data_IF_453711749048
#
_entry.id   IF_453711749048
#
_cell.length_a   1.000
_cell.length_b   1.000
_cell.length_c   1.000
_cell.angle_alpha   90.00
_cell.angle_beta   90.00
_cell.angle_gamma   90.00
#
_symmetry.space_group_name_H-M   'P 1'
#
loop_
_entity.id
_entity.type
_entity.pdbx_description
1 polymer ?
#
# COMPACT_ATOMS: atom_id res chain seq x y z
N UNK A 1 17.18 -3.08 -1.27
CA UNK A 1 17.19 -1.97 -1.11
C UNK A 1 15.58 -1.46 -1.12
N UNK A 2 14.67 -1.55 -0.29
CA UNK A 2 13.36 -1.76 -0.74
C UNK A 2 12.85 -0.29 -1.32
N UNK A 3 12.25 -0.05 -1.99
CA UNK A 3 11.33 0.80 -2.36
C UNK A 3 10.15 -0.60 -2.77
N UNK A 4 9.25 -0.26 -1.65
CA UNK A 4 7.98 -1.07 -1.63
C UNK A 4 6.74 -0.94 -2.57
N UNK A 5 6.46 -0.08 -2.53
CA UNK A 5 5.07 0.88 -3.59
C UNK A 5 6.04 1.54 -4.42
N UNK A 6 5.73 1.71 -5.81
CA UNK A 6 5.41 3.42 -6.39
C UNK A 6 3.84 3.29 -6.89
N UNK A 7 3.65 4.51 -6.83
CA UNK A 7 2.29 4.95 -7.65
C UNK A 7 2.09 6.52 -7.74
N UNK A 8 1.30 6.09 -9.18
CA UNK A 8 1.62 7.25 -9.75
C UNK A 8 0.08 8.03 -10.13
N UNK A 9 -0.41 9.24 -9.49
CA UNK A 9 -1.74 9.37 -9.58
C UNK A 9 -1.75 10.81 -10.23
N UNK A 10 -2.78 10.98 -11.70
CA UNK A 10 -3.00 11.99 -11.90
C UNK A 10 -3.46 13.11 -11.30
N UNK A 11 -3.79 14.35 -12.05
CA UNK A 11 -4.01 15.36 -11.58
C UNK A 11 -5.43 15.59 -10.95
N UNK A 12 -6.45 14.19 -11.44
CA UNK A 12 -7.74 14.37 -11.08
C UNK A 12 -7.49 13.29 -9.21
N UNK A 13 -6.68 13.22 -9.01
CA UNK A 13 -6.63 12.10 -8.27
C UNK A 13 -6.94 11.01 -8.17
N UNK A 14 -7.05 10.13 -9.57
CA UNK A 14 -7.01 8.73 -10.12
C UNK A 14 -5.56 8.23 -10.01
N UNK A 15 -5.68 6.93 -9.69
CA UNK A 15 -4.22 6.29 -9.80
C UNK A 15 -4.25 5.90 -11.25
N UNK A 16 -3.06 5.99 -11.64
CA UNK A 16 -3.20 5.83 -13.16
C UNK A 16 -2.14 4.49 -13.50
N UNK A 17 -1.17 4.45 -12.15
CA UNK A 17 0.12 3.69 -11.94
C UNK A 17 0.28 3.24 -10.94
N UNK A 18 0.25 1.60 -10.43
CA UNK A 18 1.13 1.14 -9.35
C UNK A 18 2.22 -0.22 -9.54
N UNK A 19 3.29 0.09 -9.01
CA UNK A 19 4.12 -0.93 -8.96
C UNK A 19 4.56 -2.01 -7.08
N UNK A 20 4.61 -2.85 -6.89
CA UNK A 20 4.30 -3.11 -5.64
C UNK A 20 5.23 -4.50 -5.68
N UNK A 21 6.30 -4.39 -4.83
CA UNK A 21 7.52 -5.57 -4.40
C UNK A 21 6.35 -6.69 -3.25
N UNK A 22 5.93 -7.59 -3.95
CA UNK A 22 5.27 -8.21 -3.08
C UNK A 22 5.91 -9.56 -2.39
N UNK A 23 7.50 -9.42 -2.85
CA UNK A 23 7.99 -10.38 -2.26
C UNK A 23 8.70 -10.12 -0.94
N UNK A 24 8.92 -8.60 -0.35
CA UNK A 24 9.36 -8.00 0.68
C UNK A 24 7.74 -7.56 1.52
N UNK A 25 6.31 -7.44 1.20
CA UNK A 25 5.58 -7.40 2.22
C UNK A 25 5.03 -8.23 2.77
N UNK A 26 5.03 -9.73 1.97
CA UNK A 26 4.34 -11.47 2.45
C UNK A 26 5.80 -12.08 3.28
N UNK A 27 6.40 -11.49 3.74
CA UNK A 27 7.51 -12.48 4.73
C UNK A 27 6.38 -12.91 6.27
N UNK A 28 6.29 -13.80 5.93
CA UNK A 28 5.61 -14.74 7.23
C UNK A 28 5.69 -14.59 8.45
N UNK A 29 6.77 -13.47 8.74
CA UNK A 29 7.46 -12.90 10.22
C UNK A 29 5.96 -11.61 10.38
N UNK A 30 4.97 -11.70 9.77
CA UNK A 30 3.76 -10.60 9.71
C UNK A 30 2.48 -11.52 10.35
N UNK A 31 2.56 -12.60 10.24
CA UNK A 31 1.72 -13.87 10.47
C UNK A 31 2.03 -14.55 12.37
N UNK A 32 0.26 -14.22 12.80
CA UNK A 32 0.41 -14.04 14.23
C UNK A 32 -0.98 -15.07 14.27
N UNK A 33 -0.53 -16.19 15.22
CA UNK A 33 -1.74 -17.28 15.52
C UNK A 33 -1.81 -17.19 17.61
N UNK A 34 -2.58 -16.47 17.81
CA UNK A 34 -3.27 -16.59 19.10
C UNK A 34 -3.99 -17.31 19.71
N UNK A 35 -4.39 -18.03 20.49
CA UNK A 35 -5.73 -18.27 21.49
C UNK A 35 -6.38 -17.16 22.26
N UNK A 36 -7.95 -17.15 22.42
CA UNK A 36 -8.55 -16.39 22.75
C UNK A 36 -9.37 -16.66 23.63
N UNK A 37 -10.06 -16.47 25.02
CA UNK A 37 -10.90 -16.51 25.76
C UNK A 37 -11.85 -15.26 25.68
N UNK A 38 -13.30 -15.86 26.13
CA UNK A 38 -14.45 -15.15 25.55
C UNK A 38 -14.54 -14.11 27.33
N UNK A 39 -14.51 -12.78 26.79
CA UNK A 39 -14.93 -12.28 25.72
C UNK A 39 -13.29 -11.84 24.91
N UNK A 40 -13.58 -11.42 23.31
CA UNK A 40 -12.02 -11.57 22.86
C UNK A 40 -12.35 -9.86 23.08
N UNK A 41 -10.78 -9.63 23.24
CA UNK A 41 -10.18 -8.17 23.89
C UNK A 41 -10.12 -8.20 22.42
N UNK A 42 -9.01 -7.99 21.05
CA UNK A 42 -9.09 -7.57 20.21
C UNK A 42 -10.69 -7.25 19.38
N UNK A 43 -10.94 -5.91 19.30
CA UNK A 43 -12.10 -5.54 19.03
C UNK A 43 -11.98 -5.89 17.15
N UNK A 44 -12.56 -6.89 16.76
CA UNK A 44 -12.82 -6.84 15.11
C UNK A 44 -13.93 -6.70 14.38
N UNK A 45 -14.04 -5.52 13.19
CA UNK A 45 -15.05 -5.07 12.25
C UNK A 45 -14.51 -5.55 10.75
N UNK A 46 -15.74 -5.93 10.05
CA UNK A 46 -15.80 -5.71 8.88
C UNK A 46 -15.19 -4.71 8.48
N UNK A 47 -14.06 -4.57 7.39
CA UNK A 47 -13.62 -3.28 7.16
C UNK A 47 -13.36 -4.00 5.31
N UNK A 48 -13.97 -3.19 3.99
CA UNK A 48 -13.67 -3.67 2.55
C UNK A 48 -13.76 -5.11 2.76
N UNK A 49 -14.92 -5.82 3.36
CA UNK A 49 -15.20 -7.00 2.70
C UNK A 49 -14.01 -8.15 3.35
N UNK A 50 -13.41 -7.61 4.65
CA UNK A 50 -12.28 -8.21 5.41
C UNK A 50 -12.89 -8.01 7.07
N UNK A 51 -12.49 -9.16 8.03
CA UNK A 51 -12.51 -9.08 9.26
C UNK A 51 -11.35 -8.31 9.84
N UNK A 52 -10.74 -7.36 10.10
CA UNK A 52 -9.48 -6.83 10.33
C UNK A 52 -9.65 -6.27 12.03
N UNK A 53 -8.36 -6.27 12.87
CA UNK A 53 -8.70 -5.55 13.88
C UNK A 53 -8.71 -4.08 13.72
N UNK A 54 -9.61 -3.48 14.63
CA UNK A 54 -9.91 -2.07 14.46
C UNK A 54 -9.57 -1.33 15.93
N UNK A 55 -9.50 -1.94 16.89
CA UNK A 55 -9.26 -1.68 18.41
C UNK A 55 -8.43 -2.51 19.21
N UNK A 56 -7.75 -2.51 20.67
CA UNK A 56 -7.26 -3.38 20.90
C UNK A 56 -6.01 -4.58 20.38
N UNK A 57 -4.56 -3.72 20.36
CA UNK A 57 -3.57 -3.76 20.18
C UNK A 57 -2.73 -4.64 21.63
N UNK A 58 -2.68 -5.30 21.31
CA UNK A 58 -2.09 -6.37 22.27
C UNK A 58 -1.09 -7.48 21.71
N UNK A 59 -0.61 -8.17 22.41
CA UNK A 59 0.67 -9.54 21.88
C UNK A 59 0.89 -9.35 20.61
N UNK A 60 1.50 -8.52 19.82
CA UNK A 60 2.11 -8.05 18.68
C UNK A 60 0.66 -8.07 17.32
N UNK A 61 -0.43 -8.41 18.19
CA UNK A 61 -1.49 -7.81 17.23
C UNK A 61 -1.75 -6.42 17.35
N UNK A 62 -1.66 -6.28 15.97
CA UNK A 62 -1.70 -4.65 15.98
C UNK A 62 -3.28 -4.12 14.50
N UNK A 63 -3.26 -3.12 14.81
CA UNK A 63 -4.75 -2.35 13.75
C UNK A 63 -4.71 -2.18 12.89
N UNK A 64 -5.63 -3.55 11.56
CA UNK A 64 -5.44 -3.47 10.17
C UNK A 64 -4.61 -5.18 10.25
N UNK A 65 -4.74 -5.56 10.96
CA UNK A 65 -3.91 -7.17 10.94
C UNK A 65 -5.72 -7.89 10.75
N UNK A 66 -5.56 -8.69 10.11
CA UNK A 66 -6.95 -9.40 9.52
C UNK A 66 -6.67 -10.75 9.85
N UNK A 67 -8.25 -11.49 9.98
CA UNK A 67 -8.22 -12.64 9.86
C UNK A 67 -7.64 -13.38 8.90
N UNK A 68 -7.03 -14.31 8.89
CA UNK A 68 -6.33 -15.43 8.25
C UNK A 68 -6.87 -16.55 8.50
N UNK A 69 -7.53 -17.28 9.62
CA UNK A 69 -7.72 -18.61 10.23
C UNK A 69 -8.25 -18.22 11.40
N UNK A 70 -9.45 -19.24 11.74
CA UNK A 70 -9.85 -19.56 12.56
C UNK A 70 -10.16 -21.26 13.25
N UNK A 71 -9.45 -21.11 14.43
CA UNK A 71 -9.00 -22.42 14.55
C UNK A 71 -8.85 -23.50 13.69
N UNK A 72 -7.94 -23.29 12.94
CA UNK A 72 -6.92 -23.77 11.63
C UNK A 72 -7.73 -23.89 10.17
N UNK A 73 -8.93 -23.12 10.25
CA UNK A 73 -9.78 -22.73 9.10
C UNK A 73 -9.60 -21.51 8.51
N UNK A 74 -8.85 -21.91 7.45
CA UNK A 74 -8.87 -20.59 6.47
C UNK A 74 -9.90 -19.72 6.04
N UNK A 75 -9.92 -18.12 6.18
CA UNK A 75 -11.00 -17.93 5.69
C UNK A 75 -11.21 -17.97 3.91
N UNK A 76 -12.16 -17.86 3.67
CA UNK A 76 -12.52 -18.40 1.40
C UNK A 76 -11.88 -17.24 0.80
N UNK A 77 -10.85 -17.44 0.04
CA UNK A 77 -10.56 -16.82 -1.41
C UNK A 77 -11.33 -16.29 -1.69
N UNK A 78 -11.41 -15.03 -1.86
CA UNK A 78 -12.14 -13.98 -2.45
C UNK A 78 -13.71 -13.59 -1.50
N UNK A 79 -14.08 -14.38 -0.65
CA UNK A 79 -14.74 -13.74 0.52
C UNK A 79 -14.37 -14.17 1.48
N UNK A 80 -13.20 -12.80 2.66
CA UNK A 80 -12.58 -13.40 3.37
C UNK A 80 -13.17 -13.32 4.99
N UNK A 81 -14.84 -12.28 4.62
CA UNK A 81 -15.35 -12.87 5.76
C UNK A 81 -16.40 -14.29 6.22
N UNK A 82 -15.96 -15.51 5.43
CA UNK A 82 -16.47 -16.80 5.57
C UNK A 82 -14.99 -17.34 5.82
N UNK A 83 -15.19 -18.32 6.64
CA UNK A 83 -13.98 -19.52 7.02
C UNK A 83 -14.47 -20.40 5.43
N UNK A 84 -13.68 -21.82 5.54
CA UNK A 84 -13.70 -22.77 4.20
C UNK A 84 -14.89 -23.31 4.08
N UNK A 85 -15.13 -23.43 5.18
CA UNK A 85 -16.45 -24.24 5.98
C UNK A 85 -18.08 -23.39 6.10
N UNK A 86 -17.76 -22.56 5.53
CA UNK A 86 -19.02 -21.80 5.44
C UNK A 86 -19.47 -20.86 6.31
N UNK A 87 -19.15 -21.55 7.53
CA UNK A 87 -19.28 -20.17 8.69
C UNK A 87 -19.06 -18.80 8.34
N UNK A 88 -19.29 -17.79 8.46
CA UNK A 88 -18.92 -16.74 8.97
C UNK A 88 -18.23 -16.15 10.10
N UNK A 89 -17.07 -15.69 9.99
CA UNK A 89 -15.89 -15.20 10.92
C UNK A 89 -16.29 -14.38 11.94
N UNK A 90 -17.68 -13.68 11.67
CA UNK A 90 -17.73 -12.40 12.49
C UNK A 90 -19.26 -13.66 14.16
N UNK A 91 -19.93 -14.38 12.97
CA UNK A 91 -20.90 -15.11 13.82
C UNK A 91 -19.82 -16.15 14.65
N UNK A 92 -18.60 -16.40 14.40
CA UNK A 92 -18.09 -17.84 15.36
C UNK A 92 -17.30 -16.70 16.46
N UNK A 93 -16.80 -15.70 15.95
CA UNK A 93 -16.52 -15.11 17.02
C UNK A 93 -17.51 -14.40 18.05
N UNK A 94 -18.56 -14.24 17.70
CA UNK A 94 -19.16 -13.89 18.50
C UNK A 94 -20.33 -14.48 19.56
N UNK A 95 -19.93 -16.19 19.26
CA UNK A 95 -20.54 -17.03 20.13
C UNK A 95 -19.58 -17.46 21.33
N UNK A 96 -20.01 -17.44 22.32
CA UNK A 96 -19.02 -17.31 23.30
C UNK A 96 -18.77 -19.14 23.64
N UNK A 97 -19.38 -20.10 23.01
CA UNK A 97 -19.99 -21.94 23.25
C UNK A 97 -18.27 -21.94 21.95
N UNK A 98 -17.84 -21.12 21.39
CA UNK A 98 -17.04 -21.51 20.22
C UNK A 98 -15.44 -21.36 20.92
N UNK A 99 -15.07 -20.82 22.00
CA UNK A 99 -14.07 -20.36 22.83
C UNK A 99 -13.73 -21.82 23.76
N UNK A 100 -12.40 -21.95 23.63
CA UNK A 100 -11.62 -21.16 23.39
C UNK A 100 -11.12 -21.09 22.06
N UNK A 101 -10.75 -20.10 21.36
CA UNK A 101 -11.02 -20.15 19.72
C UNK A 101 -9.23 -19.57 19.25
N UNK A 102 -8.52 -20.22 18.58
CA UNK A 102 -7.11 -20.04 18.03
C UNK A 102 -7.56 -18.75 16.82
N UNK A 103 -7.08 -17.70 16.66
CA UNK A 103 -6.88 -16.88 15.33
C UNK A 103 -5.64 -16.46 14.90
N UNK A 104 -5.43 -16.98 13.85
CA UNK A 104 -4.42 -16.35 13.28
C UNK A 104 -4.55 -14.90 12.60
N UNK A 105 -3.83 -14.16 12.96
CA UNK A 105 -4.05 -12.53 11.85
C UNK A 105 -2.72 -12.57 11.07
N UNK A 106 -2.65 -11.73 10.21
CA UNK A 106 -2.03 -10.76 9.22
C UNK A 106 -1.98 -9.80 8.48
N UNK A 107 -1.83 -9.02 7.69
CA UNK A 107 -1.03 -8.04 6.49
C UNK A 107 -2.11 -9.34 5.57
N UNK A 108 -3.37 -8.75 5.13
CA UNK A 108 -3.64 -8.83 3.76
C UNK A 108 -3.10 -8.09 2.40
N UNK A 109 -2.79 -8.67 1.27
CA UNK A 109 -2.66 -7.76 0.00
C UNK A 109 -3.79 -6.39 -0.11
N UNK A 110 -3.34 -5.64 -0.77
CA UNK A 110 -3.95 -4.58 -0.66
C UNK A 110 -4.31 -4.94 -2.58
N UNK A 111 -6.04 -4.63 -2.68
CA UNK A 111 -6.42 -4.76 -3.78
C UNK A 111 -6.66 -4.24 -4.80
N UNK A 112 -6.93 -4.00 -6.15
CA UNK A 112 -7.08 -3.22 -6.71
C UNK A 112 -8.04 -1.66 -6.55
N UNK A 113 -9.00 -1.82 -5.67
CA UNK A 113 -9.91 -1.10 -5.31
C UNK A 113 -9.71 -0.15 -4.21
N UNK A 114 -9.06 -0.91 -3.32
CA UNK A 114 -8.32 -0.49 -2.66
C UNK A 114 -7.24 0.71 -2.24
N UNK A 115 -6.18 0.38 -3.36
CA UNK A 115 -5.12 1.13 -4.28
C UNK A 115 -5.60 2.26 -4.63
N UNK A 116 -6.64 1.90 -5.57
CA UNK A 116 -7.36 3.28 -6.28
C UNK A 116 -7.86 4.51 -5.01
N UNK A 117 -8.71 4.16 -3.72
CA UNK A 117 -9.38 4.55 -3.02
C UNK A 117 -8.24 5.61 -1.95
N UNK A 118 -6.82 4.60 -1.82
CA UNK A 118 -5.79 4.94 -1.00
C UNK A 118 -5.49 6.00 -1.76
N UNK A 119 -4.99 5.77 -3.16
CA UNK A 119 -4.75 6.94 -4.27
C UNK A 119 -5.65 8.83 -4.23
N UNK A 120 -6.78 8.04 -3.92
CA UNK A 120 -7.58 9.66 -3.72
C UNK A 120 -7.56 10.15 -2.42
N UNK A 121 -7.25 9.15 -1.72
CA UNK A 121 -7.73 9.61 -0.09
C UNK A 121 -6.11 10.45 0.07
N UNK A 122 -5.02 9.95 -0.60
CA UNK A 122 -3.38 10.71 -0.49
C UNK A 122 -3.84 12.17 -1.39
N UNK A 123 -4.31 12.27 -2.60
CA UNK A 123 -5.10 12.72 -3.10
C UNK A 123 -5.09 14.64 -2.71
N UNK A 124 -6.24 13.86 -1.49
CA UNK A 124 -7.32 14.78 -0.94
C UNK A 124 -6.38 15.63 0.54
N UNK A 125 -5.30 14.18 0.91
CA UNK A 125 -4.26 14.42 2.10
C UNK A 125 -3.89 16.06 1.65
N UNK A 126 -3.03 15.46 0.19
CA UNK A 126 -1.86 16.72 -0.43
C UNK A 126 -2.61 17.91 -0.26
N UNK A 127 -3.58 18.18 -0.91
CA UNK A 127 -4.41 19.26 -1.00
C UNK A 127 -4.67 20.12 0.26
N UNK A 128 -5.47 19.19 1.43
CA UNK A 128 -5.23 19.66 2.71
C UNK A 128 -4.04 19.94 3.41
N UNK A 129 -2.97 19.25 3.23
CA UNK A 129 -1.54 20.00 3.98
C UNK A 129 -1.05 20.98 2.75
N UNK A 130 -1.24 21.66 1.68
CA UNK A 130 -1.11 22.49 1.42
C UNK A 130 -1.99 24.15 1.89
N UNK A 131 -2.75 23.87 1.90
CA UNK A 131 -4.12 24.45 2.62
C UNK A 131 -4.01 24.84 3.83
N UNK A 132 -3.21 23.83 4.88
CA UNK A 132 -3.21 24.30 6.07
C UNK A 132 -2.11 24.93 6.36
N UNK A 133 -0.91 25.09 5.36
CA UNK A 133 0.52 25.53 5.81
C UNK A 133 0.28 26.82 6.35
N UNK A 134 1.10 26.88 7.14
CA UNK A 134 1.06 28.74 7.44
C UNK A 134 1.87 29.74 6.92
N UNK A 135 2.84 28.78 6.02
CA UNK A 135 4.05 29.37 5.50
C UNK A 135 3.59 30.26 3.74
N UNK A 136 4.07 30.89 3.55
CA UNK A 136 3.40 31.20 2.08
C UNK A 136 4.87 30.49 1.44
N UNK A 137 3.93 30.17 0.07
CA UNK A 137 4.84 29.16 -1.06
C UNK A 137 5.20 27.91 -0.53
N UNK A 138 4.17 27.36 0.33
CA UNK A 138 4.67 26.42 1.04
C UNK A 138 3.45 24.89 -0.21
N UNK A 139 4.07 23.76 -0.48
CA UNK A 139 3.76 22.95 -0.95
C UNK A 139 2.53 22.17 -0.57
N UNK A 140 2.00 21.20 -0.81
CA UNK A 140 1.37 19.88 -0.50
C UNK A 140 2.52 18.71 0.07
N UNK A 141 2.03 17.98 1.10
CA UNK A 141 2.17 16.91 1.00
C UNK A 141 3.47 16.20 0.06
N UNK A 142 4.77 16.11 1.05
CA UNK A 142 6.15 15.63 0.40
C UNK A 142 7.14 14.38 0.87
N UNK A 143 6.59 14.37 2.20
CA UNK A 143 7.08 13.14 2.97
C UNK A 143 6.42 12.97 4.26
N UNK A 144 5.74 11.58 4.39
CA UNK A 144 5.12 11.27 5.70
C UNK A 144 6.06 10.20 6.23
N UNK A 145 6.62 10.50 7.46
CA UNK A 145 7.09 9.29 8.24
C UNK A 145 6.83 8.48 9.24
N UNK A 146 7.54 7.10 9.12
CA UNK A 146 6.66 6.21 10.29
C UNK A 146 7.91 5.75 10.28
N UNK A 147 7.91 4.67 11.33
CA UNK A 147 8.80 4.23 12.41
C UNK A 147 9.30 2.85 11.62
N UNK A 148 8.37 2.58 10.34
CA UNK A 148 8.07 1.18 9.53
C UNK A 148 8.61 1.33 7.92
N UNK A 149 8.36 2.67 7.28
CA UNK A 149 8.28 3.07 6.52
C UNK A 149 8.77 4.68 5.88
N UNK A 150 8.97 5.50 4.85
CA UNK A 150 8.83 6.66 4.53
C UNK A 150 7.46 6.59 3.18
N UNK A 151 7.28 7.82 3.16
CA UNK A 151 6.04 7.99 1.59
C UNK A 151 6.86 9.49 1.01
N UNK A 152 7.49 9.13 0.24
CA UNK A 152 7.61 9.98 -0.62
C UNK A 152 6.49 10.44 -1.57
N UNK A 153 6.62 11.94 -1.80
CA UNK A 153 6.42 12.35 -2.82
C UNK A 153 6.59 13.62 -3.94
N UNK A 154 6.58 13.65 -5.45
CA UNK A 154 6.91 14.26 -6.26
C UNK A 154 5.95 14.90 -6.95
N UNK A 155 5.48 15.83 -6.81
CA UNK A 155 4.39 16.56 -7.89
C UNK A 155 5.23 16.92 -8.70
N UNK A 156 4.77 16.76 -10.08
CA UNK A 156 5.09 17.71 -11.41
C UNK A 156 4.17 19.20 -11.72
N UNK A 157 4.91 20.00 -12.20
CA UNK A 157 4.26 21.42 -12.60
C UNK A 157 2.66 20.76 -13.27
N UNK A 158 2.47 20.08 -14.23
CA UNK A 158 1.22 19.34 -14.82
C UNK A 158 0.26 18.68 -13.50
N UNK A 159 0.56 18.92 -12.09
CA UNK A 159 0.17 18.79 -11.53
C UNK A 159 -0.08 16.83 -10.76
N UNK A 160 0.70 15.98 -12.00
CA UNK A 160 1.01 14.66 -11.37
C UNK A 160 1.70 14.22 -10.66
N UNK A 161 1.45 12.97 -9.88
CA UNK A 161 1.79 12.85 -7.76
C UNK A 161 2.63 11.86 -8.30
N UNK A 162 3.95 11.29 -7.73
CA UNK A 162 4.96 10.19 -8.04
C UNK A 162 5.15 10.09 -6.46
N UNK A 163 4.19 9.10 -5.66
CA UNK A 163 4.35 8.37 -4.50
C UNK A 163 5.49 7.20 -4.80
N UNK A 164 6.47 7.03 -3.91
CA UNK A 164 7.32 6.02 -3.46
C UNK A 164 7.22 5.90 -1.86
N UNK A 165 7.09 4.48 -1.81
CA UNK A 165 6.93 3.88 -0.62
C UNK A 165 8.73 3.39 -0.01
N UNK A 166 9.42 3.42 0.66
CA UNK A 166 10.70 2.78 0.81
C UNK A 166 10.75 2.51 2.73
N UNK A 167 12.21 1.85 2.76
CA UNK A 167 12.47 1.91 4.09
C UNK A 167 12.94 3.08 4.46
N UNK A 168 12.67 3.44 5.86
CA UNK A 168 13.56 4.45 6.68
C UNK A 168 14.85 4.88 6.02
N UNK A 169 15.78 3.79 5.88
CA UNK A 169 17.06 4.40 5.86
C UNK A 169 17.60 4.16 4.20
N UNK A 170 16.49 4.46 3.40
CA UNK A 170 16.37 4.46 2.01
C UNK A 170 16.99 5.57 2.04
N UNK A 171 18.36 6.31 1.45
CA UNK A 171 18.74 7.38 0.92
C UNK A 171 18.70 7.67 -0.47
N UNK A 172 18.50 9.14 -0.85
CA UNK A 172 18.85 8.70 -2.29
C UNK A 172 17.44 9.01 -3.19
N UNK A 173 16.27 9.25 -2.24
CA UNK A 173 14.79 8.95 -2.77
C UNK A 173 14.55 9.87 -3.47
N UNK A 174 14.63 11.00 -3.59
CA UNK A 174 14.47 12.29 -4.60
C UNK A 174 15.26 11.97 -5.65
N UNK A 175 16.19 10.90 -6.23
CA UNK A 175 16.92 10.81 -7.55
C UNK A 175 16.25 9.82 -8.09
N UNK A 176 15.33 8.46 -7.63
CA UNK A 176 14.07 7.89 -7.86
C UNK A 176 13.23 8.59 -7.91
N UNK A 177 12.74 9.22 -7.30
CA UNK A 177 11.58 10.06 -7.81
C UNK A 177 12.07 10.85 -9.16
N UNK A 178 12.58 11.47 -9.77
CA UNK A 178 13.10 12.34 -10.45
C UNK A 178 12.91 10.92 -12.05
N UNK A 179 14.05 10.16 -11.19
CA UNK A 179 14.20 9.00 -12.78
C UNK A 179 12.88 8.57 -13.02
N UNK A 180 11.66 8.00 -12.26
CA UNK A 180 10.59 7.60 -12.26
C UNK A 180 9.68 8.54 -13.35
N UNK A 181 9.98 9.79 -13.10
CA UNK A 181 9.29 11.27 -13.81
C UNK A 181 10.08 11.25 -15.22
N UNK A 182 11.36 10.98 -15.49
CA UNK A 182 11.62 11.03 -16.80
C UNK A 182 11.17 9.82 -17.67
N UNK A 183 11.32 7.93 -16.45
CA UNK A 183 10.26 7.66 -17.52
C UNK A 183 9.17 7.63 -18.08
N UNK A 184 8.12 8.14 -16.64
CA UNK A 184 7.03 8.94 -17.00
C UNK A 184 6.98 9.32 -18.49
N UNK A 185 7.62 10.33 -18.32
CA UNK A 185 7.62 11.65 -20.06
C UNK A 185 8.16 10.87 -21.04
N UNK A 186 9.16 10.47 -20.73
CA UNK A 186 9.33 9.63 -21.89
C UNK A 186 8.64 8.31 -22.57
N UNK A 187 7.75 7.87 -21.60
CA UNK A 187 6.83 6.80 -22.51
C UNK A 187 5.24 6.92 -22.19
N UNK A 188 4.66 7.69 -21.59
CA UNK A 188 3.72 7.84 -20.94
C UNK A 188 3.11 9.38 -22.10
N UNK A 189 3.89 10.64 -22.15
CA UNK A 189 3.80 11.92 -22.30
C UNK A 189 3.88 11.45 -24.39
N UNK A 190 5.46 10.57 -25.14
CA UNK A 190 5.53 10.74 -25.87
C UNK A 190 4.70 9.50 -26.57
N UNK A 191 3.68 9.21 -25.99
CA UNK A 191 2.19 8.10 -26.84
C UNK A 191 1.62 9.00 -27.14
N UNK A 192 0.74 9.33 -28.48
CA UNK A 192 0.46 10.08 -28.93
C UNK A 192 -1.31 9.68 -28.55
N UNK A 193 -1.10 8.05 -28.06
CA UNK A 193 -2.47 7.64 -27.57
C UNK A 193 -2.82 7.70 -26.26
N UNK A 194 -2.07 8.22 -25.55
CA UNK A 194 -1.66 8.13 -24.36
C UNK A 194 -2.78 9.47 -23.49
N UNK A 195 -3.84 9.15 -23.40
CA UNK A 195 -5.01 10.16 -22.92
C UNK A 195 -4.49 10.52 -20.75
N UNK A 196 -4.12 11.65 -20.80
CA UNK A 196 -3.90 11.54 -19.13
C UNK A 196 -5.21 12.01 -18.26
N UNK A 197 -6.66 11.41 -18.70
CA UNK A 197 -7.76 11.61 -18.09
C UNK A 197 -8.14 9.88 -18.28
N UNK A 198 -7.67 9.21 -17.10
CA UNK A 198 -8.41 7.39 -17.06
C UNK A 198 -8.26 6.31 -17.41
N UNK A 199 -7.05 6.79 -18.06
CA UNK A 199 -6.07 5.41 -18.72
C UNK A 199 -5.20 5.23 -17.96
N UNK A 200 -5.10 3.63 -17.45
CA UNK A 200 -3.88 3.14 -17.08
C UNK A 200 -2.32 3.22 -17.79
N UNK A 201 -1.65 3.46 -17.28
CA UNK A 201 -0.23 3.00 -17.83
C UNK A 201 0.18 1.64 -17.97
N UNK A 202 -0.60 0.92 -19.04
CA UNK A 202 -0.52 -0.74 -19.22
C UNK A 202 0.78 -1.12 -20.49
N UNK A 203 1.65 0.19 -20.53
CA UNK A 203 2.86 0.36 -21.68
C UNK A 203 3.85 -0.53 -21.53
N UNK A 204 4.09 -1.94 -21.82
CA UNK A 204 4.75 -3.23 -21.06
C UNK A 204 6.79 -2.23 -21.50
N UNK A 205 6.72 -1.64 -22.69
CA UNK A 205 7.93 -0.61 -22.49
C UNK A 205 8.37 0.35 -20.94
N UNK A 206 7.26 0.89 -20.20
CA UNK A 206 7.28 1.50 -19.06
C UNK A 206 7.28 0.73 -18.16
N UNK A 207 6.70 -0.42 -17.86
CA UNK A 207 6.98 -1.31 -16.65
C UNK A 207 8.22 -2.11 -17.05
N UNK A 208 8.37 -2.39 -18.40
CA UNK A 208 10.21 -2.76 -18.54
C UNK A 208 10.96 -1.45 -17.71
N UNK A 209 10.97 -0.16 -18.33
CA UNK A 209 11.93 0.82 -17.80
C UNK A 209 11.50 1.07 -15.97
N UNK A 210 10.69 0.95 -15.66
CA UNK A 210 10.51 1.11 -14.11
C UNK A 210 11.09 -0.17 -13.65
N UNK A 211 11.50 -1.41 -13.87
CA UNK A 211 11.99 -2.61 -13.60
C UNK A 211 13.42 -2.88 -13.43
N UNK A 212 14.02 -2.09 -14.41
CA UNK A 212 15.32 -2.05 -14.80
C UNK A 212 15.84 -1.01 -13.87
N UNK A 213 15.30 -0.23 -13.48
CA UNK A 213 15.56 0.75 -12.81
C UNK A 213 15.62 0.36 -11.53
N UNK A 214 15.20 0.16 -11.03
CA UNK A 214 14.57 -0.77 -9.35
C UNK A 214 15.61 -1.88 -9.51
N UNK A 215 15.80 -2.87 -10.59
CA UNK A 215 17.08 -3.61 -10.28
C UNK A 215 18.68 -3.22 -10.10
N UNK A 216 18.32 -2.26 -10.69
CA UNK A 216 19.95 -1.58 -11.11
C UNK A 216 20.11 -0.60 -9.38
N UNK A 217 18.88 -0.07 -8.91
CA UNK A 217 19.23 0.44 -7.26
C UNK A 217 19.16 -0.77 -6.31
N UNK A 218 18.55 -1.98 -6.82
CA UNK A 218 18.79 -2.76 -5.99
C UNK A 218 20.05 -3.53 -6.04
N UNK A 219 20.75 -3.06 -7.10
CA UNK A 219 22.77 -3.89 -6.87
C UNK A 219 23.14 -2.54 -6.57
N UNK A 220 23.17 -1.28 -6.83
CA UNK A 220 24.01 -0.33 -6.58
C UNK A 220 23.50 0.32 -5.64
N UNK A 221 22.58 0.78 -4.98
CA UNK A 221 22.12 1.06 -4.28
C UNK A 221 22.00 2.88 -4.01
N UNK A 222 22.22 2.86 -5.76
CA UNK A 222 22.31 4.56 -6.19
C UNK A 222 21.60 4.56 -7.65
N UNK A 223 21.58 5.73 -8.12
CA UNK A 223 20.89 5.77 -9.58
C UNK A 223 22.12 6.44 -10.62
N UNK A 224 23.17 6.93 -9.79
CA UNK A 224 24.48 7.63 -10.79
C UNK A 224 24.93 7.57 -11.95
N UNK A 225 24.82 5.83 -12.44
CA UNK A 225 25.32 5.11 -13.61
C UNK A 225 24.00 4.64 -14.48
N UNK A 226 23.18 4.99 -14.45
CA UNK A 226 22.09 4.82 -15.08
C UNK A 226 22.28 6.38 -16.12
N UNK A 227 22.49 5.73 -17.77
CA UNK A 227 22.69 6.25 -18.86
C UNK A 227 21.19 6.76 -19.19
N UNK A 228 20.96 8.04 -19.63
CA UNK A 228 19.88 8.43 -20.23
C UNK A 228 18.49 6.98 -20.83
#
# INVERSE_FOLDING_TARGET
>A
MPVYNIMIINNAGALVYTYTDQSRLLTSANELEKTYSYPLEPVIEVQDSRCCVVFGEADGVRIGHCVLAVNGTNVQAGRPTLLENGQEVMSVLANPASYPVSIKFGKLKLTANERINLAGMFHSIYAITAKLSPVAGSSGLQLLETDAYRLHCLQTVTGVKILVITDPKQANVNQVLKRIYEIYADYALKNPFFTMQGMNINFTLFEEAVQSMLRHLDKFGNLTNLAP
#
